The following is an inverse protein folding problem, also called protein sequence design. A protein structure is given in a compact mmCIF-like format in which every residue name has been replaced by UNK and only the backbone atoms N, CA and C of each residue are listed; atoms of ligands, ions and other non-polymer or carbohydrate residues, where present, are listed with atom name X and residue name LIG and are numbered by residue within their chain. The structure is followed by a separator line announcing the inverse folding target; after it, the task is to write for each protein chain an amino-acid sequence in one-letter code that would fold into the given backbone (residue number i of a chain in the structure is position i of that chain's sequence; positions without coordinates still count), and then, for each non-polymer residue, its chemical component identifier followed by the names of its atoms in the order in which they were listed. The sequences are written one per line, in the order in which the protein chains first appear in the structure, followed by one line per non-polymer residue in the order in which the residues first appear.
data_IF_421300621940
#
_entry.id   IF_421300621940
#
_cell.length_a   1.000
_cell.length_b   1.000
_cell.length_c   1.000
_cell.angle_alpha   90.00
_cell.angle_beta   90.00
_cell.angle_gamma   90.00
#
_symmetry.space_group_name_H-M   'P 1'
#
loop_
_entity.id
_entity.type
_entity.pdbx_description
1 polymer ?
#
# COMPACT_ATOMS: atom_id res chain seq x y z
N UNK A 1 -17.85 -29.45 2.26
CA UNK A 1 -16.15 -29.54 2.74
C UNK A 1 -16.48 -28.51 3.62
N UNK A 2 -16.15 -28.40 5.16
CA UNK A 2 -15.58 -27.58 5.91
C UNK A 2 -15.21 -26.25 5.48
N UNK A 3 -15.11 -24.89 5.91
CA UNK A 3 -14.69 -23.87 5.40
C UNK A 3 -13.02 -24.08 5.50
N UNK A 4 -12.89 -24.27 6.83
CA UNK A 4 -11.47 -24.73 7.44
C UNK A 4 -10.69 -26.03 6.51
N UNK A 5 -11.12 -26.62 5.67
CA UNK A 5 -10.72 -27.81 4.53
C UNK A 5 -10.25 -26.58 3.73
N UNK A 6 -11.19 -26.10 3.08
CA UNK A 6 -11.68 -25.22 1.99
C UNK A 6 -9.71 -24.43 2.17
N UNK A 7 -9.81 -23.19 3.36
CA UNK A 7 -8.51 -22.72 3.06
C UNK A 7 -7.12 -23.70 3.99
N UNK A 8 -7.11 -24.72 4.55
CA UNK A 8 -6.58 -25.49 4.18
C UNK A 8 -5.75 -25.70 3.21
N UNK A 9 -6.53 -26.69 2.11
CA UNK A 9 -6.36 -26.32 0.73
C UNK A 9 -5.70 -25.72 -0.17
N UNK A 10 -6.13 -24.71 0.18
CA UNK A 10 -6.02 -23.70 -0.74
C UNK A 10 -4.48 -23.00 -0.06
N UNK A 11 -4.13 -22.67 1.18
CA UNK A 11 -2.85 -22.31 1.40
C UNK A 11 -2.23 -23.34 1.52
N UNK A 12 -1.93 -24.48 1.37
CA UNK A 12 -1.20 -26.07 1.01
C UNK A 12 -0.80 -25.73 0.12
N UNK A 13 -1.41 -25.40 -1.04
CA UNK A 13 -1.51 -25.06 -2.42
C UNK A 13 -0.39 -24.06 -3.00
N UNK A 14 -0.19 -23.00 -2.09
CA UNK A 14 0.15 -21.65 -2.29
C UNK A 14 1.59 -22.03 -1.69
N UNK A 15 2.73 -21.45 -2.86
CA UNK A 15 4.20 -21.42 -2.17
C UNK A 15 4.35 -20.19 -1.02
N UNK A 16 5.78 -20.39 -0.69
CA UNK A 16 6.31 -18.82 0.17
C UNK A 16 6.52 -17.80 -0.75
N UNK A 17 6.31 -16.81 0.06
CA UNK A 17 6.67 -15.88 -0.78
C UNK A 17 8.28 -14.96 -0.58
N UNK A 18 9.08 -15.87 0.18
CA UNK A 18 10.50 -15.60 0.51
C UNK A 18 10.33 -14.02 1.47
N UNK A 19 11.45 -13.37 1.69
CA UNK A 19 12.00 -12.37 2.08
C UNK A 19 11.51 -11.22 1.50
N UNK A 20 10.63 -9.81 1.31
CA UNK A 20 10.28 -8.91 1.00
C UNK A 20 10.94 -8.15 -0.10
N UNK A 21 12.21 -7.91 0.20
CA UNK A 21 13.29 -7.40 -0.36
C UNK A 21 13.96 -7.83 -1.18
N UNK A 22 14.55 -9.35 -0.66
CA UNK A 22 15.22 -10.16 -1.35
C UNK A 22 14.37 -10.55 -2.93
N UNK A 23 13.37 -10.51 -2.81
CA UNK A 23 12.43 -11.41 -3.55
C UNK A 23 12.76 -10.84 -5.42
N UNK A 24 12.90 -12.02 -6.14
CA UNK A 24 13.36 -11.07 -7.54
C UNK A 24 12.07 -11.04 -8.32
N UNK A 25 11.00 -11.74 -8.00
CA UNK A 25 10.44 -12.24 -8.39
C UNK A 25 8.92 -12.52 -7.77
N UNK A 26 7.29 -12.74 -7.80
CA UNK A 26 6.37 -13.33 -7.15
C UNK A 26 6.34 -14.37 -7.16
N UNK A 27 6.14 -15.03 -5.95
CA UNK A 27 6.04 -16.85 -5.82
C UNK A 27 5.28 -17.56 -6.75
N UNK A 28 3.67 -16.58 -7.19
CA UNK A 28 3.21 -17.25 -8.45
C UNK A 28 2.67 -15.94 -8.98
N UNK A 29 2.38 -16.46 -10.70
CA UNK A 29 1.91 -15.30 -11.24
C UNK A 29 0.62 -14.33 -10.98
N UNK A 30 0.10 -13.68 -11.45
CA UNK A 30 -1.28 -12.57 -11.26
C UNK A 30 -1.80 -13.50 -11.37
N UNK A 31 -2.02 -14.15 -12.85
CA UNK A 31 -3.29 -15.01 -13.33
C UNK A 31 -3.25 -16.20 -12.27
N UNK A 32 -1.93 -17.20 -12.07
CA UNK A 32 -2.38 -18.14 -11.28
C UNK A 32 -2.24 -17.97 -9.64
N UNK A 33 -2.52 -16.72 -9.03
CA UNK A 33 -2.82 -16.28 -7.92
C UNK A 33 -4.48 -16.29 -7.76
N UNK A 34 -4.61 -15.89 -8.56
CA UNK A 34 -6.63 -15.49 -9.05
C UNK A 34 -7.21 -16.68 -9.65
N UNK A 35 -6.32 -17.78 -10.18
CA UNK A 35 -7.37 -19.01 -10.73
C UNK A 35 -7.25 -19.92 -9.30
N UNK A 36 -6.14 -19.30 -8.16
CA UNK A 36 -6.15 -20.28 -7.48
C UNK A 36 -7.62 -19.60 -5.64
N UNK A 37 -7.43 -18.61 -6.07
CA UNK A 37 -8.29 -17.20 -5.20
C UNK A 37 -10.16 -18.09 -5.74
N UNK A 38 -9.90 -18.42 -6.73
CA UNK A 38 -11.34 -19.17 -7.48
C UNK A 38 -12.08 -20.30 -6.29
N UNK A 39 -11.22 -20.81 -5.54
CA UNK A 39 -11.64 -21.71 -4.39
C UNK A 39 -12.48 -20.95 -3.36
N UNK A 40 -11.97 -20.05 -3.07
CA UNK A 40 -13.10 -19.08 -2.16
C UNK A 40 -14.50 -19.28 -2.30
N UNK A 41 -15.20 -18.52 -1.45
CA UNK A 41 -16.98 -18.77 -1.65
C UNK A 41 -16.99 -17.60 -2.24
N UNK A 42 -18.48 -16.92 -2.51
CA UNK A 42 -18.72 -15.78 -2.93
C UNK A 42 -18.51 -14.80 -2.14
N UNK A 43 -18.71 -14.47 -0.95
CA UNK A 43 -18.59 -13.53 0.03
C UNK A 43 -17.27 -13.43 0.39
N UNK A 44 -16.31 -14.90 0.60
CA UNK A 44 -14.91 -14.14 0.80
C UNK A 44 -14.14 -13.39 -0.56
N UNK A 45 -14.44 -14.24 -1.48
CA UNK A 45 -13.76 -13.75 -2.86
C UNK A 45 -14.29 -12.01 -2.79
N UNK A 46 -15.50 -11.82 -2.49
CA UNK A 46 -16.05 -10.37 -2.22
C UNK A 46 -15.22 -9.44 -1.48
N UNK A 47 -15.03 -10.06 0.13
CA UNK A 47 -14.44 -9.39 0.90
C UNK A 47 -12.72 -9.00 0.58
N UNK A 48 -11.77 -9.93 0.10
CA UNK A 48 -10.96 -9.83 -0.58
C UNK A 48 -10.73 -8.71 -1.74
N UNK A 49 -11.71 -9.14 -2.23
CA UNK A 49 -11.41 -7.96 -3.38
C UNK A 49 -11.60 -6.47 -3.26
N UNK A 50 -12.97 -5.99 -2.36
CA UNK A 50 -12.88 -4.89 -1.91
C UNK A 50 -12.12 -4.27 -0.80
N UNK A 51 -11.32 -5.46 -0.10
CA UNK A 51 -10.39 -5.18 0.80
C UNK A 51 -9.31 -4.04 -0.06
N UNK A 52 -8.92 -5.28 -1.35
CA UNK A 52 -7.74 -5.22 -1.83
C UNK A 52 -8.11 -3.36 -2.75
N UNK A 53 -8.87 -3.31 -3.59
CA UNK A 53 -9.16 -1.91 -3.34
C UNK A 53 -9.62 -0.78 -3.23
N UNK A 54 -9.32 -1.14 -1.56
CA UNK A 54 -9.85 0.11 -0.57
C UNK A 54 -7.94 0.37 0.17
N UNK A 55 -7.58 -0.29 -0.10
CA UNK A 55 -5.93 -0.50 0.60
C UNK A 55 -5.08 -0.30 -0.53
N UNK A 56 -5.05 -0.39 -1.92
CA UNK A 56 -4.22 -0.16 -2.41
C UNK A 56 -4.46 0.85 -3.63
N UNK A 57 -3.10 1.98 -3.62
CA UNK A 57 -3.46 2.97 -4.23
C UNK A 57 -3.13 3.01 -5.49
N UNK A 58 -2.83 2.34 -6.20
CA UNK A 58 -2.67 2.05 -7.75
C UNK A 58 -3.98 1.58 -8.61
N UNK A 59 -4.64 1.02 -8.02
CA UNK A 59 -6.01 0.95 -8.35
C UNK A 59 -6.98 2.09 -8.25
N UNK A 60 -6.51 3.41 -7.51
CA UNK A 60 -7.31 4.31 -7.41
C UNK A 60 -7.41 5.30 -8.50
N UNK A 61 -8.31 5.96 -8.98
CA UNK A 61 -8.54 6.81 -10.49
C UNK A 61 -8.14 7.99 -10.00
N UNK A 62 -6.56 8.45 -11.00
CA UNK A 62 -6.38 9.84 -10.86
C UNK A 62 -7.28 10.71 -10.70
N UNK A 63 -7.81 10.74 -11.51
CA UNK A 63 -9.14 11.69 -11.63
C UNK A 63 -9.98 11.86 -10.11
N UNK A 64 -10.04 11.23 -9.11
CA UNK A 64 -10.75 10.79 -7.87
C UNK A 64 -10.32 12.05 -7.06
N UNK A 65 -11.15 12.61 -6.46
CA UNK A 65 -10.56 13.65 -5.43
C UNK A 65 -10.20 13.05 -3.95
N UNK A 66 -9.74 13.56 -3.39
CA UNK A 66 -9.03 13.13 -1.87
C UNK A 66 -10.02 12.55 -1.22
N UNK A 67 -11.52 13.74 -1.30
CA UNK A 67 -12.86 13.68 -0.21
C UNK A 67 -13.34 12.14 -0.97
N UNK A 68 -13.65 12.00 -2.22
CA UNK A 68 -14.23 10.63 -3.21
C UNK A 68 -13.27 9.65 -2.58
N UNK A 69 -12.45 9.27 -2.07
CA UNK A 69 -11.80 8.19 -1.86
C UNK A 69 -12.13 7.75 -0.24
N UNK A 70 -11.81 9.29 0.52
CA UNK A 70 -12.50 8.76 1.87
C UNK A 70 -14.08 8.59 2.14
N UNK A 71 -14.81 9.18 1.51
CA UNK A 71 -15.91 8.75 1.69
C UNK A 71 -16.67 7.38 0.85
N UNK A 72 -16.15 7.07 0.07
CA UNK A 72 -15.71 5.68 -0.57
C UNK A 72 -15.66 4.84 0.70
N UNK A 73 -14.30 5.36 1.41
CA UNK A 73 -13.61 4.37 2.52
C UNK A 73 -14.24 3.93 3.22
N UNK A 74 -15.02 5.04 3.81
CA UNK A 74 -15.78 5.86 5.39
C UNK A 74 -17.68 4.97 5.08
N UNK A 75 -18.03 4.39 3.50
CA UNK A 75 -18.93 3.45 3.27
C UNK A 75 -18.50 2.16 3.71
N UNK A 76 -17.87 2.00 2.53
CA UNK A 76 -17.33 0.47 2.52
C UNK A 76 -16.61 -0.67 3.65
N UNK A 77 -15.71 -0.11 4.51
CA UNK A 77 -15.13 -0.37 5.47
C UNK A 77 -16.68 -1.05 6.45
N UNK A 78 -17.40 -0.28 7.12
CA UNK A 78 -18.06 -0.74 7.80
C UNK A 78 -19.19 -2.00 7.30
N UNK A 79 -19.23 -2.28 6.06
CA UNK A 79 -19.77 -3.10 5.24
C UNK A 79 -19.24 -4.35 4.48
N UNK A 80 -17.88 -4.78 5.16
CA UNK A 80 -17.26 -5.84 5.00
C UNK A 80 -17.51 -6.69 6.22
N UNK A 81 -18.29 -8.64 5.77
CA UNK A 81 -18.90 -8.97 6.79
C UNK A 81 -17.48 -9.16 7.44
N UNK A 82 -16.49 -9.51 7.09
CA UNK A 82 -14.92 -10.19 8.16
C UNK A 82 -14.60 -8.93 9.11
N UNK A 83 -14.29 -8.97 10.28
CA UNK A 83 -14.06 -8.31 11.22
C UNK A 83 -12.14 -8.18 10.89
N UNK A 84 -11.41 -9.33 10.68
CA UNK A 84 -10.36 -8.98 10.29
C UNK A 84 -10.18 -7.76 9.01
N UNK A 85 -10.84 -8.65 8.10
CA UNK A 85 -10.89 -7.57 6.71
C UNK A 85 -11.26 -5.89 7.45
N UNK A 86 -11.78 -5.78 8.38
CA UNK A 86 -12.34 -4.50 8.47
C UNK A 86 -11.03 -3.66 9.21
N UNK A 87 -10.62 -4.46 10.36
CA UNK A 87 -9.50 -3.85 11.41
C UNK A 87 -8.20 -3.44 10.40
N UNK A 88 -7.70 -4.48 9.43
CA UNK A 88 -6.81 -4.40 8.37
C UNK A 88 -7.08 -3.33 7.52
N UNK A 89 -8.45 -3.23 6.82
CA UNK A 89 -8.89 -1.96 6.08
C UNK A 89 -8.27 -0.10 7.01
N UNK A 90 -9.06 -0.48 7.85
CA UNK A 90 -8.33 0.99 9.14
C UNK A 90 -6.98 1.29 9.59
N UNK A 91 -6.36 -0.01 9.34
CA UNK A 91 -4.78 0.33 9.36
C UNK A 91 -3.99 0.78 8.64
N UNK A 92 -4.77 0.30 7.48
CA UNK A 92 -3.53 0.84 6.51
C UNK A 92 -4.40 2.28 5.95
N UNK A 93 -5.62 2.37 6.10
CA UNK A 93 -5.89 3.88 5.90
C UNK A 93 -5.36 4.92 6.87
N UNK A 94 -5.39 4.34 8.37
CA UNK A 94 -4.84 5.08 9.07
C UNK A 94 -2.87 5.66 8.75
N UNK A 95 -2.85 4.99 8.24
CA UNK A 95 -1.27 4.78 7.68
C UNK A 95 -0.89 5.91 6.41
N UNK A 96 -2.15 5.51 5.64
CA UNK A 96 -2.42 6.01 4.55
C UNK A 96 -2.00 8.37 4.87
N UNK A 97 -3.25 8.13 5.91
CA UNK A 97 -3.76 9.34 6.68
C UNK A 97 -2.05 10.40 7.21
N UNK A 98 -1.48 9.48 8.15
CA UNK A 98 0.10 9.86 8.75
C UNK A 98 0.78 10.35 7.16
N UNK A 99 0.84 9.60 6.21
CA UNK A 99 1.92 9.94 5.66
C UNK A 99 1.58 10.95 4.24
N UNK A 100 -0.04 11.33 4.38
CA UNK A 100 -0.38 12.31 3.26
C UNK A 100 -0.41 13.55 4.36
N UNK A 101 -0.30 13.93 5.79
CA UNK A 101 -0.24 14.60 6.75
C UNK A 101 1.49 15.11 6.74
N UNK A 102 2.43 13.92 6.63
CA UNK A 102 3.76 14.49 6.34
C UNK A 102 4.18 15.42 5.15
N UNK A 103 3.91 14.85 3.85
CA UNK A 103 3.87 15.26 2.77
C UNK A 103 3.29 16.59 2.69
N UNK A 104 2.16 16.72 3.15
CA UNK A 104 1.44 18.33 2.67
C UNK A 104 2.07 18.92 4.08
N UNK A 105 2.60 18.60 5.46
CA UNK A 105 3.57 19.19 6.41
C UNK A 105 5.07 19.70 5.21
N UNK A 106 5.51 18.76 4.83
CA UNK A 106 6.82 19.18 3.81
C UNK A 106 6.61 19.87 3.27
N UNK A 107 5.55 20.03 2.55
CA UNK A 107 5.53 20.95 1.01
C UNK A 107 5.28 22.45 1.58
N UNK A 108 5.27 22.84 3.16
CA UNK A 108 4.39 24.00 4.24
C UNK A 108 3.45 24.48 3.72
N UNK A 109 2.30 23.27 3.37
CA UNK A 109 1.22 23.88 4.05
C UNK A 109 0.77 23.20 5.21
N UNK A 110 -0.46 24.07 5.77
CA UNK A 110 -0.55 24.46 7.22
C UNK A 110 -1.65 23.30 7.23
N UNK A 111 -2.02 23.07 8.70
CA UNK A 111 -2.46 21.81 9.07
C UNK A 111 -3.91 22.07 8.52
N UNK A 112 -4.68 20.99 8.23
CA UNK A 112 -6.00 20.48 7.69
C UNK A 112 -6.87 21.39 8.67
N UNK A 113 -7.69 22.14 8.01
CA UNK A 113 -9.26 23.19 8.60
C UNK A 113 -10.33 22.44 9.34
N UNK A 114 -10.46 21.64 8.17
CA UNK A 114 -11.51 20.31 8.46
C UNK A 114 -11.19 19.24 9.68
N UNK A 115 -11.80 19.05 10.58
CA UNK A 115 -12.02 17.96 11.13
C UNK A 115 -11.88 16.60 10.22
N UNK A 116 -12.31 16.51 9.36
CA UNK A 116 -12.90 14.91 8.45
C UNK A 116 -12.14 15.24 7.59
N UNK A 117 -10.28 15.49 7.39
CA UNK A 117 -9.20 15.92 5.96
C UNK A 117 -9.17 14.53 5.79
N UNK A 118 -8.93 13.63 6.83
CA UNK A 118 -8.28 12.28 6.86
C UNK A 118 -9.03 10.93 6.83
N UNK A 119 -8.64 9.90 6.96
CA UNK A 119 -9.37 8.63 7.68
C UNK A 119 -8.82 8.33 8.98
N UNK A 120 -9.44 7.44 10.02
CA UNK A 120 -9.39 6.86 11.11
C UNK A 120 -9.25 8.30 12.08
N UNK A 121 -8.21 7.41 13.68
CA UNK A 121 -8.71 8.10 14.57
C UNK A 121 -7.31 9.26 14.98
N UNK A 122 -6.24 9.05 14.15
CA UNK A 122 -5.37 9.89 14.43
C UNK A 122 -5.99 11.59 13.52
N UNK A 123 -6.44 11.67 12.96
CA UNK A 123 -7.02 13.05 12.31
C UNK A 123 -7.08 14.36 13.38
N UNK A 124 -7.17 14.38 14.42
CA UNK A 124 -7.45 15.40 15.17
C UNK A 124 -6.41 15.38 16.09
N UNK A 125 -5.50 13.95 16.69
CA UNK A 125 -4.29 13.79 16.93
C UNK A 125 -3.13 15.05 15.84
N UNK A 126 -2.98 14.65 14.86
CA UNK A 126 -2.50 15.50 13.44
C UNK A 126 -2.74 16.51 13.86
N UNK A 127 -3.99 17.37 14.02
CA UNK A 127 -4.15 18.70 13.08
C UNK A 127 -3.63 19.52 14.87
N UNK A 128 -3.87 18.81 15.71
CA UNK A 128 -3.32 19.32 17.45
C UNK A 128 -1.75 19.37 17.61
N UNK A 129 -1.18 18.64 17.13
CA UNK A 129 0.13 18.29 17.40
C UNK A 129 1.24 18.38 16.08
N UNK A 130 0.76 19.06 14.91
CA UNK A 130 1.00 19.43 13.55
C UNK A 130 2.70 19.70 13.78
N UNK A 131 3.06 20.79 14.42
CA UNK A 131 4.71 20.79 14.58
C UNK A 131 5.14 19.87 14.84
N UNK A 132 4.65 19.04 15.61
CA UNK A 132 5.70 17.91 16.40
C UNK A 132 6.36 16.83 15.35
N UNK A 133 7.71 16.54 15.04
CA UNK A 133 7.93 15.89 13.90
C UNK A 133 7.08 14.40 13.85
N UNK A 134 6.77 13.48 14.83
CA UNK A 134 5.42 12.09 14.58
C UNK A 134 4.21 13.01 14.97
N UNK A 135 3.93 13.80 15.59
CA UNK A 135 2.77 14.09 16.00
C UNK A 135 2.21 13.76 17.38
N UNK A 136 3.29 13.54 17.84
CA UNK A 136 3.16 12.54 19.18
C UNK A 136 2.88 11.34 19.15
N UNK A 137 3.31 10.58 17.94
CA UNK A 137 2.31 9.24 17.34
C UNK A 137 3.33 8.27 17.79
N UNK A 138 4.93 8.64 18.48
CA UNK A 138 6.03 7.40 18.26
C UNK A 138 5.96 6.48 18.66
N UNK A 139 4.99 6.07 19.68
CA UNK A 139 5.13 4.78 20.67
C UNK A 139 3.56 4.64 19.90
N UNK A 140 2.88 4.53 19.28
CA UNK A 140 1.82 4.39 18.65
C UNK A 140 1.93 3.82 16.98
N UNK A 141 2.63 4.42 16.57
CA UNK A 141 3.26 4.45 14.96
C UNK A 141 5.02 4.50 15.32
N UNK A 142 5.95 3.42 15.67
CA UNK A 142 7.05 3.88 15.35
C UNK A 142 8.00 4.30 14.11
N UNK A 143 7.56 4.14 13.06
CA UNK A 143 7.83 4.12 12.15
C UNK A 143 7.77 5.14 11.58
N UNK A 144 6.76 6.61 12.05
CA UNK A 144 6.77 7.27 11.39
C UNK A 144 7.68 8.04 11.36
N UNK A 145 8.77 8.43 13.29
CA UNK A 145 9.71 9.58 12.84
C UNK A 145 10.73 9.45 12.23
N UNK A 146 10.93 7.98 11.25
CA UNK A 146 11.97 7.95 10.04
C UNK A 146 11.05 8.14 9.27
N UNK A 147 10.10 8.09 8.64
CA UNK A 147 9.36 8.11 8.00
C UNK A 147 8.98 9.75 7.50
N UNK A 148 9.32 10.70 8.49
CA UNK A 148 9.49 12.33 8.75
C UNK A 148 10.74 12.27 8.30
N UNK A 149 12.23 11.83 8.69
CA UNK A 149 13.36 12.15 8.52
C UNK A 149 13.08 12.21 7.15
N UNK A 150 13.12 11.00 6.82
CA UNK A 150 13.01 10.52 5.02
C UNK A 150 12.32 11.66 3.82
N UNK A 151 11.33 11.90 4.64
CA UNK A 151 11.00 12.88 3.90
C UNK A 151 11.68 13.98 3.78
N UNK A 152 12.20 14.72 5.01
CA UNK A 152 13.18 15.72 4.93
C UNK A 152 14.40 15.88 4.17
N UNK A 153 14.81 14.38 3.64
CA UNK A 153 16.01 14.35 3.28
C UNK A 153 15.46 13.82 1.59
N UNK A 154 14.20 13.94 1.34
CA UNK A 154 13.84 13.54 -0.56
C UNK A 154 14.13 12.58 -0.91
N UNK A 155 14.71 11.44 0.64
CA UNK A 155 15.20 9.97 0.25
C UNK A 155 13.16 9.15 -0.08
N UNK A 156 12.76 9.79 -1.16
CA UNK A 156 11.45 8.82 -1.63
C UNK A 156 11.61 7.62 -1.76
N UNK A 157 12.65 6.71 -2.26
CA UNK A 157 12.76 5.49 -2.26
C UNK A 157 12.85 4.70 -0.74
N UNK A 158 13.55 5.69 0.17
CA UNK A 158 13.62 4.66 1.11
C UNK A 158 12.02 5.06 2.12
N UNK A 159 11.31 6.02 2.23
CA UNK A 159 9.80 6.61 2.43
C UNK A 159 9.32 4.70 1.63
N UNK A 160 9.45 4.96 0.48
CA UNK A 160 8.60 3.81 0.15
C UNK A 160 8.87 2.24 0.78
N UNK A 161 10.17 2.07 0.92
CA UNK A 161 10.67 0.90 1.56
C UNK A 161 10.25 1.03 2.77
N UNK A 162 10.55 2.03 3.63
CA UNK A 162 9.93 1.80 4.92
C UNK A 162 9.04 1.49 5.14
N UNK A 163 7.63 2.16 4.24
CA UNK A 163 6.18 1.59 4.58
C UNK A 163 5.90 0.29 4.19
N UNK A 164 6.75 -0.33 2.63
CA UNK A 164 6.59 -1.44 2.58
C UNK A 164 6.80 -2.61 3.73
N UNK A 165 7.69 -2.37 4.49
CA UNK A 165 8.52 -3.22 5.15
C UNK A 165 7.57 -3.04 6.44
N UNK A 166 7.10 -1.84 7.13
CA UNK A 166 6.24 -1.97 8.38
C UNK A 166 4.90 -2.30 8.08
N UNK A 167 4.25 -2.64 6.54
CA UNK A 167 2.92 -3.36 6.41
C UNK A 167 3.11 -4.80 6.42
N UNK A 168 4.83 -4.93 5.89
CA UNK A 168 4.79 -6.35 5.95
C UNK A 168 5.11 -7.07 7.43
N UNK A 169 5.77 -6.48 8.20
CA UNK A 169 6.14 -6.96 9.42
C UNK A 169 4.50 -6.60 10.03
N UNK A 170 3.64 -5.90 9.94
CA UNK A 170 2.73 -5.83 10.50
C UNK A 170 1.69 -7.02 9.87
N UNK A 171 1.48 -7.47 9.07
CA UNK A 171 1.11 -8.77 8.26
C UNK A 171 1.57 -9.77 8.82
N UNK A 172 2.85 -9.88 8.97
CA UNK A 172 3.62 -10.83 10.06
C UNK A 172 3.15 -11.66 11.51
N UNK A 173 2.78 -9.69 12.05
CA UNK A 173 2.74 -10.16 13.53
C UNK A 173 0.96 -11.11 13.37
N UNK A 174 0.38 -10.27 12.71
CA UNK A 174 -1.64 -10.58 12.45
C UNK A 174 -1.08 -12.24 12.11
N UNK A 175 -0.12 -13.20 10.89
CA UNK A 175 0.14 -14.12 10.64
C UNK A 175 0.09 -15.85 11.81
N UNK A 176 0.59 -14.78 12.81
CA UNK A 176 0.71 -16.04 14.19
C UNK A 176 -0.55 -16.10 14.93
N UNK A 177 -1.43 -15.50 14.79
CA UNK A 177 -2.81 -16.20 14.96
C UNK A 177 -4.01 -16.88 14.19
N UNK A 178 -3.33 -16.99 12.89
CA UNK A 178 -4.21 -17.29 11.59
C UNK A 178 -3.32 -18.60 10.85
N UNK A 179 -3.78 -19.61 10.94
CA UNK A 179 -3.26 -20.98 9.73
C UNK A 179 -3.74 -21.47 9.04
N UNK A 180 -5.52 -21.75 9.14
CA UNK A 180 -5.83 -22.69 8.21
C UNK A 180 -7.75 -21.78 8.19
N UNK A 181 -7.75 -20.19 8.14
CA UNK A 181 -8.84 -19.41 7.85
C UNK A 181 -8.88 -18.37 6.95
N UNK A 182 -9.53 -18.01 6.48
CA UNK A 182 -9.88 -16.63 5.30
C UNK A 182 -8.84 -15.36 5.92
N UNK A 183 -8.29 -15.13 6.97
CA UNK A 183 -7.80 -14.16 7.73
C UNK A 183 -6.46 -14.63 6.86
N UNK A 184 -5.54 -15.92 7.33
CA UNK A 184 -4.68 -16.16 6.67
C UNK A 184 -4.64 -16.30 5.15
N UNK A 185 -5.47 -16.58 4.45
CA UNK A 185 -5.91 -16.24 2.55
C UNK A 185 -5.61 -14.25 2.81
N UNK A 186 -6.46 -13.77 3.24
CA UNK A 186 -5.81 -12.43 3.49
C UNK A 186 -4.65 -12.06 3.23
N UNK A 187 -3.55 -12.81 4.57
CA UNK A 187 -2.52 -11.89 4.81
C UNK A 187 -1.61 -12.26 3.50
N UNK A 188 -2.04 -14.03 3.28
CA UNK A 188 -1.05 -14.35 1.85
C UNK A 188 -1.24 -13.15 0.71
N UNK A 189 -2.83 -13.16 0.27
CA UNK A 189 -2.93 -12.41 -0.89
C UNK A 189 -1.85 -10.85 -0.81
N UNK A 190 -2.20 -10.16 0.18
CA UNK A 190 -1.64 -8.80 0.45
C UNK A 190 -0.14 -8.97 0.34
N UNK A 191 0.45 -10.13 1.48
CA UNK A 191 1.81 -10.22 1.07
C UNK A 191 2.40 -10.35 -0.35
N UNK A 192 1.66 -11.14 -1.07
CA UNK A 192 1.82 -11.05 -2.61
C UNK A 192 1.93 -9.85 -3.27
N UNK A 193 0.69 -9.09 -3.13
CA UNK A 193 0.34 -7.98 -3.54
C UNK A 193 1.87 -6.59 -3.47
N UNK A 194 2.35 -7.04 -1.81
CA UNK A 194 3.43 -6.50 -1.47
C UNK A 194 4.69 -6.56 -2.56
N UNK A 195 4.66 -7.94 -2.94
CA UNK A 195 5.60 -8.28 -3.23
C UNK A 195 5.91 -8.08 -4.97
N UNK A 196 4.56 -7.72 -5.44
CA UNK A 196 4.18 -7.76 -6.99
C UNK A 196 5.05 -6.19 -6.77
N UNK A 197 4.24 -5.13 -5.71
CA UNK A 197 4.83 -4.17 -6.13
C UNK A 197 5.98 -3.59 -5.75
N UNK A 198 6.92 -4.51 -5.28
CA UNK A 198 8.14 -3.93 -4.64
C UNK A 198 9.03 -4.53 -6.30
N UNK A 199 9.08 -5.76 -6.73
CA UNK A 199 9.46 -6.26 -8.23
C UNK A 199 9.21 -5.23 -9.06
N UNK A 200 7.60 -5.08 -8.77
CA UNK A 200 7.57 -4.52 -10.82
C UNK A 200 8.07 -2.63 -10.75
N UNK A 201 8.14 -2.27 -9.29
CA UNK A 201 8.79 -0.95 -9.32
C UNK A 201 10.08 -1.10 -9.87
N UNK A 202 11.51 -2.02 -9.79
CA UNK A 202 12.49 -2.15 -10.37
C UNK A 202 12.59 -2.22 -11.84
N UNK A 203 11.40 -2.85 -12.39
CA UNK A 203 11.14 -3.10 -14.12
C UNK A 203 10.48 -1.62 -14.43
N UNK A 204 9.17 -0.87 -14.08
CA UNK A 204 8.17 -0.11 -14.77
C UNK A 204 8.61 1.71 -14.14
N UNK A 205 9.62 1.42 -12.98
CA UNK A 205 10.00 3.03 -12.88
C UNK A 205 11.45 3.38 -13.17
N UNK A 206 11.73 2.34 -13.75
CA UNK A 206 13.14 2.24 -14.23
C UNK A 206 12.80 3.31 -15.67
N UNK A 207 12.48 2.22 -16.14
CA UNK A 207 11.92 2.54 -17.63
C UNK A 207 11.68 4.02 -17.71
N UNK A 208 10.58 4.24 -17.51
CA UNK A 208 9.43 5.08 -17.58
C UNK A 208 9.92 6.23 -16.70
N UNK A 209 11.19 6.75 -15.84
CA UNK A 209 12.37 7.50 -16.20
C UNK A 209 13.36 7.63 -16.25
N UNK A 210 13.78 6.33 -17.11
CA UNK A 210 14.78 6.76 -17.84
C UNK A 210 13.69 7.71 -19.50
N UNK A 211 13.31 7.19 -19.79
CA UNK A 211 12.33 7.42 -21.26
C UNK A 211 11.90 9.45 -20.63
N UNK A 212 11.17 9.22 -19.16
CA UNK A 212 11.09 10.32 -19.29
C UNK A 212 12.35 11.44 -19.03
N UNK A 213 13.34 10.81 -18.58
CA UNK A 213 14.70 11.67 -18.67
C UNK A 213 15.08 11.93 -20.34
N UNK A 214 15.47 11.13 -20.76
CA UNK A 214 15.80 10.80 -22.56
C UNK A 214 14.63 11.94 -22.64
N UNK A 215 13.52 12.05 -22.81
CA UNK A 215 12.51 13.18 -23.41
C UNK A 215 12.87 14.63 -22.99
N UNK A 216 13.39 14.72 -21.26
CA UNK A 216 13.41 15.82 -21.24
C UNK A 216 14.53 16.24 -22.04
N UNK A 217 15.58 15.67 -21.87
CA UNK A 217 16.96 16.02 -22.18
C UNK A 217 17.27 15.93 -23.53
N UNK A 218 16.28 15.38 -24.28
CA UNK A 218 16.21 15.32 -25.91
C UNK A 218 15.36 16.42 -26.60
N UNK A 219 14.51 17.42 -25.55
CA UNK A 219 13.80 18.44 -25.80
C UNK A 219 13.90 19.94 -25.78
N UNK A 220 14.79 20.07 -26.68
CA UNK A 220 15.72 21.14 -26.96
C UNK A 220 17.21 21.18 -27.69
N UNK A 221 17.38 19.86 -27.74
CA UNK A 221 18.33 19.01 -28.79
C UNK A 221 17.97 19.24 -30.15
N UNK A 222 18.25 20.19 -31.26
CA UNK A 222 18.26 20.17 -32.50
C UNK A 222 19.45 19.50 -32.61
N UNK A 223 19.31 18.27 -33.39
CA UNK A 223 20.28 17.38 -33.90
C UNK A 223 20.74 18.00 -35.29
N UNK A 224 22.04 18.86 -35.04
CA UNK A 224 21.65 19.05 -36.59
C UNK A 224 23.09 18.25 -37.36
N UNK A 225 22.00 17.85 -38.79
CA UNK A 225 22.77 16.76 -39.42
C UNK A 225 24.49 17.51 -39.87
N UNK A 226 25.49 17.03 -39.08
CA UNK A 226 26.82 16.98 -39.52
C UNK A 226 26.79 17.08 -41.39
N UNK A 227 27.05 17.91 -41.91
CA UNK A 227 26.99 18.34 -43.83
C UNK A 227 28.41 17.31 -43.78
N UNK A 228 27.88 16.15 -44.39
CA UNK A 228 29.03 15.19 -45.00
C UNK A 228 29.98 16.28 -45.85
N UNK A 229 31.38 16.94 -45.26
CA UNK A 229 32.41 17.33 -46.09
C UNK A 229 33.16 15.76 -46.88
#
# INVERSE_FOLDING_TARGET
MTDSHRYAMLLSALPAHGALFTARQTPLSRIRLEQRLTQLDAEDARTLRTLRTLIEWAEQDPHSSDQAVLERARRQIPTLPDPFARDLADWRLEMRTLICALRRRHRGEPPPSERRWGYGRWTEQVRRHWNEPAFRLERACPWLPEAARRLDQGDAIGVERLLLRTVWEHLERLHDGHHFDFAAVIIYALRWDLVARWTSYHHERALARFDDLIETALDGVELTPEAAA
#
